data_IF_364077657468
#
_entry.id   IF_364077657468
#
_cell.length_a   1.000
_cell.length_b   1.000
_cell.length_c   1.000
_cell.angle_alpha   90.00
_cell.angle_beta   90.00
_cell.angle_gamma   90.00
#
_symmetry.space_group_name_H-M   'P 1'
#
loop_
_entity.id
_entity.type
_entity.pdbx_description
1 polymer ?
#
# COMPACT_ATOMS: atom_id res chain seq x y z
N UNK A 1 -16.24 9.94 -20.25
CA UNK A 1 -17.12 8.88 -19.42
C UNK A 1 -17.11 9.22 -18.41
N UNK A 2 -18.14 9.25 -17.64
CA UNK A 2 -18.08 9.82 -16.37
C UNK A 2 -17.79 8.44 -15.70
N UNK A 3 -16.55 9.03 -14.44
CA UNK A 3 -15.56 8.01 -13.89
C UNK A 3 -17.01 7.33 -12.89
N UNK A 4 -17.00 5.96 -12.73
CA UNK A 4 -17.63 5.11 -11.46
C UNK A 4 -17.46 5.52 -10.29
N UNK A 5 -19.13 6.24 -9.49
CA UNK A 5 -18.88 6.35 -7.97
C UNK A 5 -18.00 5.52 -7.33
N UNK A 6 -17.01 6.14 -6.27
CA UNK A 6 -16.61 4.87 -5.64
C UNK A 6 -17.65 4.14 -4.97
N UNK A 7 -18.06 2.89 -4.27
CA UNK A 7 -18.53 2.16 -3.00
C UNK A 7 -18.27 2.32 -2.47
N UNK A 8 -18.78 2.65 -1.26
CA UNK A 8 -18.62 2.64 0.45
C UNK A 8 -19.01 1.68 1.17
N UNK A 9 -18.06 0.59 1.26
CA UNK A 9 -18.13 -1.21 1.93
C UNK A 9 -17.64 -1.00 3.84
N UNK A 10 -19.27 -1.39 4.04
CA UNK A 10 -19.32 -1.79 5.76
C UNK A 10 -19.61 -2.99 5.58
N UNK A 11 -19.89 -3.56 4.97
CA UNK A 11 -20.53 -4.87 4.74
C UNK A 11 -19.26 -5.99 3.99
N UNK A 12 -18.76 -7.27 4.92
CA UNK A 12 -18.26 -8.06 4.35
C UNK A 12 -18.61 -8.70 3.21
N UNK A 13 -19.50 -9.14 3.40
CA UNK A 13 -20.47 -9.80 1.98
C UNK A 13 -20.63 -9.05 0.51
N UNK A 14 -20.17 -7.59 0.52
CA UNK A 14 -20.51 -6.92 -0.58
C UNK A 14 -18.48 -7.40 -1.04
N UNK A 15 -17.51 -7.07 -0.21
CA UNK A 15 -16.45 -8.07 -0.69
C UNK A 15 -16.18 -9.10 -1.30
N UNK A 16 -17.12 -9.97 -0.67
CA UNK A 16 -17.11 -11.42 -1.04
C UNK A 16 -17.66 -11.51 -2.45
N UNK A 17 -18.81 -10.93 -2.45
CA UNK A 17 -19.94 -11.05 -3.80
C UNK A 17 -18.32 -10.27 -5.43
N UNK A 18 -17.47 -9.24 -5.01
CA UNK A 18 -17.45 -8.88 -5.82
C UNK A 18 -15.40 -9.84 -5.99
N UNK A 19 -15.23 -10.09 -5.40
CA UNK A 19 -13.90 -10.95 -5.24
C UNK A 19 -14.63 -12.41 -5.70
N UNK A 20 -15.41 -12.62 -5.97
CA UNK A 20 -16.44 -14.13 -6.65
C UNK A 20 -15.81 -14.13 -7.90
N UNK A 21 -15.86 -13.36 -8.93
CA UNK A 21 -15.41 -13.72 -10.29
C UNK A 21 -14.02 -13.78 -10.76
N UNK A 22 -12.92 -14.17 -9.46
CA UNK A 22 -11.51 -13.87 -9.00
C UNK A 22 -10.87 -13.18 -10.46
N UNK A 23 -10.68 -11.48 -10.02
CA UNK A 23 -9.56 -10.63 -11.08
C UNK A 23 -8.24 -11.30 -10.88
N UNK A 24 -7.93 -11.30 -11.88
CA UNK A 24 -6.32 -11.73 -11.94
C UNK A 24 -5.62 -10.52 -11.41
N UNK A 25 -5.89 -9.28 -11.35
CA UNK A 25 -5.25 -8.55 -9.81
C UNK A 25 -6.28 -7.52 -9.80
N UNK A 26 -5.97 -6.76 -8.56
CA UNK A 26 -6.80 -5.72 -7.96
C UNK A 26 -5.54 -4.83 -7.73
N UNK A 27 -6.13 -3.26 -7.81
CA UNK A 27 -5.65 -2.18 -7.30
C UNK A 27 -5.86 -1.64 -5.59
N UNK A 28 -4.39 -1.92 -4.72
CA UNK A 28 -4.75 -1.51 -3.14
C UNK A 28 -4.02 -0.21 -3.28
N UNK A 29 -4.26 0.49 -1.81
CA UNK A 29 -4.23 1.50 -1.54
C UNK A 29 -4.64 1.30 -0.23
N UNK A 30 -3.96 2.37 1.27
CA UNK A 30 -4.34 2.38 2.06
C UNK A 30 -4.17 4.05 2.52
N UNK A 31 -6.04 4.41 3.80
CA UNK A 31 -4.78 5.53 4.18
C UNK A 31 -5.11 5.02 5.82
N UNK A 32 -4.16 5.49 6.63
CA UNK A 32 -3.79 5.36 8.24
C UNK A 32 -3.20 6.22 8.62
N UNK A 33 -3.29 6.07 10.21
CA UNK A 33 -2.67 7.61 11.38
C UNK A 33 -1.63 6.59 11.71
N UNK A 34 -0.82 7.23 11.88
CA UNK A 34 0.94 7.61 12.65
C UNK A 34 0.83 7.83 13.61
N UNK A 35 -0.24 8.62 14.29
CA UNK A 35 -0.06 9.88 15.05
C UNK A 35 0.11 8.98 16.40
N UNK A 36 1.26 8.94 17.63
CA UNK A 36 0.88 8.32 18.92
C UNK A 36 0.78 7.73 18.71
N UNK A 37 0.77 6.73 18.17
CA UNK A 37 0.67 4.62 18.14
C UNK A 37 2.12 4.49 17.33
N UNK A 38 2.58 3.36 17.76
CA UNK A 38 4.07 2.53 16.82
C UNK A 38 3.71 2.13 15.92
N UNK A 39 2.65 1.52 15.60
CA UNK A 39 1.69 1.17 14.09
C UNK A 39 1.13 1.74 13.57
N UNK A 40 0.81 1.91 12.21
CA UNK A 40 0.24 2.35 11.43
C UNK A 40 -1.47 1.89 12.05
N UNK A 41 -2.47 3.07 12.35
CA UNK A 41 -3.85 2.50 12.35
C UNK A 41 -4.66 2.74 11.08
N UNK A 42 -4.99 1.81 10.41
CA UNK A 42 -5.44 1.65 9.25
C UNK A 42 -6.86 2.55 9.43
N UNK A 43 -7.45 3.36 8.51
CA UNK A 43 -8.54 4.18 8.73
C UNK A 43 -9.15 4.27 6.93
N UNK A 44 -9.08 3.42 6.20
CA UNK A 44 -9.36 3.14 4.73
C UNK A 44 -8.58 2.23 4.00
N UNK A 45 -9.55 1.58 3.57
CA UNK A 45 -8.56 0.43 2.25
C UNK A 45 -9.56 0.67 0.88
N UNK A 46 -8.56 1.08 -0.36
CA UNK A 46 -9.32 1.48 -1.01
C UNK A 46 -8.39 0.22 -1.90
N UNK A 47 -9.79 -0.29 -2.91
CA UNK A 47 -9.39 -1.60 -3.84
C UNK A 47 -10.21 -1.41 -5.28
N UNK A 48 -9.47 -1.63 -5.94
CA UNK A 48 -9.70 -0.89 -7.68
C UNK A 48 -9.98 -3.15 -7.84
N UNK A 49 -11.31 -3.16 -8.58
CA UNK A 49 -11.62 -4.34 -9.28
C UNK A 49 -11.88 -3.72 -10.75
N UNK A 50 -11.15 -3.50 -11.92
CA UNK A 50 -11.76 -3.55 -12.88
C UNK A 50 -12.20 -2.14 -13.04
N UNK A 51 -13.42 -1.79 -13.63
CA UNK A 51 -13.66 -0.46 -13.36
C UNK A 51 -14.04 -0.22 -12.06
N UNK A 52 -14.40 -1.07 -11.03
CA UNK A 52 -15.46 -0.79 -9.77
C UNK A 52 -14.58 -0.45 -8.64
N UNK A 53 -14.08 0.25 -7.81
CA UNK A 53 -13.92 0.85 -6.98
C UNK A 53 -14.74 0.60 -5.36
N UNK A 54 -13.66 0.54 -4.52
CA UNK A 54 -14.56 -0.51 -3.16
C UNK A 54 -13.67 0.77 -2.21
N UNK A 55 -14.23 1.50 -1.71
CA UNK A 55 -13.40 2.41 -0.22
C UNK A 55 -13.92 1.15 0.52
N UNK A 56 -13.50 0.74 1.68
CA UNK A 56 -13.69 -0.15 2.61
C UNK A 56 -13.38 0.06 3.47
N UNK A 57 -14.86 0.00 4.97
CA UNK A 57 -14.07 0.96 5.81
C UNK A 57 -13.63 -0.18 7.30
N UNK A 58 -12.28 -0.21 7.31
CA UNK A 58 -11.85 -1.31 8.42
C UNK A 58 -12.13 -1.00 9.90
N UNK A 59 -13.04 0.01 10.22
CA UNK A 59 -13.31 0.24 11.31
C UNK A 59 -15.23 -0.59 11.35
N UNK A 60 -15.57 -0.77 10.43
CA UNK A 60 -16.75 -1.94 10.61
C UNK A 60 -16.17 -3.63 10.93
N UNK A 61 -16.58 -3.96 11.32
CA UNK A 61 -16.46 -5.33 12.02
C UNK A 61 -16.56 -6.57 11.01
N UNK A 62 -15.33 -6.98 10.69
CA UNK A 62 -15.64 -8.32 9.72
C UNK A 62 -15.02 -7.86 8.41
N UNK A 63 -14.71 -6.21 8.21
CA UNK A 63 -14.03 -5.79 7.15
C UNK A 63 -12.55 -6.26 6.78
N UNK A 64 -11.75 -6.43 7.89
CA UNK A 64 -10.41 -6.74 7.69
C UNK A 64 -10.25 -8.39 7.97
N UNK A 65 -10.90 -8.91 8.66
CA UNK A 65 -10.90 -10.69 8.37
C UNK A 65 -11.65 -11.13 6.78
N UNK A 66 -12.39 -10.12 6.17
CA UNK A 66 -12.62 -10.59 5.10
C UNK A 66 -11.48 -10.29 3.58
N UNK A 67 -10.79 -9.51 4.01
CA UNK A 67 -10.09 -8.51 2.99
C UNK A 67 -8.53 -9.80 2.79
N UNK A 68 -8.43 -10.30 4.28
CA UNK A 68 -7.37 -11.26 4.82
C UNK A 68 -7.30 -12.34 3.64
N UNK A 69 -8.19 -12.78 3.47
CA UNK A 69 -8.05 -14.15 1.90
C UNK A 69 -7.29 -13.27 0.62
N UNK A 70 -8.14 -12.45 0.61
CA UNK A 70 -7.91 -11.47 -0.86
C UNK A 70 -6.03 -11.29 -0.61
N UNK A 71 -6.13 -10.98 0.15
CA UNK A 71 -4.10 -10.22 0.19
C UNK A 71 -3.38 -11.63 0.32
N UNK A 72 -3.68 -12.49 0.72
CA UNK A 72 -2.61 -13.94 0.69
C UNK A 72 -2.64 -14.90 -0.48
N UNK A 73 -3.76 -14.34 -1.42
CA UNK A 73 -4.12 -15.16 -2.90
C UNK A 73 -3.42 -15.10 -3.82
N UNK A 74 -2.25 -16.03 -3.80
CA UNK A 74 -1.08 -16.16 -4.64
C UNK A 74 -1.78 -16.03 -6.42
N UNK A 75 -2.89 -16.35 -6.93
CA UNK A 75 -3.30 -16.31 -7.82
C UNK A 75 -4.02 -14.79 -8.90
N UNK A 76 -4.20 -13.71 -7.51
CA UNK A 76 -4.57 -12.45 -7.63
C UNK A 76 -3.37 -11.47 -7.11
N UNK A 77 -2.84 -10.24 -8.46
CA UNK A 77 -1.74 -9.47 -8.19
C UNK A 77 -2.26 -8.75 -7.48
N UNK A 78 -1.76 -7.92 -6.52
CA UNK A 78 -1.94 -6.93 -5.84
C UNK A 78 -1.11 -5.59 -6.19
N UNK A 79 -1.54 -4.80 -6.92
CA UNK A 79 -0.77 -3.48 -7.71
C UNK A 79 -0.96 -2.25 -6.31
N UNK A 80 -0.45 -2.00 -6.33
CA UNK A 80 0.36 -1.06 -5.49
C UNK A 80 1.12 0.02 -5.80
N UNK A 81 1.28 1.26 -5.23
CA UNK A 81 2.59 2.13 -5.31
C UNK A 81 3.27 2.33 -4.54
N UNK A 82 4.02 2.64 -4.48
CA UNK A 82 5.40 2.82 -2.98
C UNK A 82 4.79 2.36 -1.41
N UNK A 83 4.25 0.82 -1.90
CA UNK A 83 3.89 0.41 -0.99
C UNK A 83 4.45 0.04 0.44
N UNK A 84 5.56 0.31 0.64
CA UNK A 84 6.08 -0.30 1.74
C UNK A 84 5.61 0.36 2.93
N UNK A 85 4.87 1.49 3.71
CA UNK A 85 4.30 1.87 4.79
C UNK A 85 2.91 1.04 4.82
N UNK A 86 2.28 0.78 3.60
CA UNK A 86 1.13 0.02 3.43
C UNK A 86 1.16 -1.20 3.83
N UNK A 87 2.44 -1.80 3.44
CA UNK A 87 2.30 -3.63 3.77
C UNK A 87 2.61 -3.48 5.11
N UNK A 88 2.96 -2.19 6.22
CA UNK A 88 3.38 -2.58 7.49
C UNK A 88 1.95 -2.20 7.79
N UNK A 89 1.19 -1.54 7.23
CA UNK A 89 -0.14 -1.53 7.72
C UNK A 89 -1.26 -2.43 7.81
N UNK A 90 -1.23 -3.00 6.75
CA UNK A 90 -1.81 -4.73 6.98
C UNK A 90 -0.97 -5.60 7.13
N UNK A 91 -0.53 -6.01 7.53
CA UNK A 91 0.64 -6.85 8.43
C UNK A 91 0.14 -7.00 10.01
N UNK A 92 0.04 -5.54 10.04
CA UNK A 92 -0.52 -5.72 11.18
C UNK A 92 -1.96 -5.68 11.83
N UNK A 93 -2.72 -4.55 10.31
CA UNK A 93 -4.27 -4.84 10.85
C UNK A 93 -5.01 -6.10 10.34
N UNK A 94 -4.28 -6.82 9.18
CA UNK A 94 -5.07 -8.42 8.51
C UNK A 94 -4.35 -9.27 9.11
N UNK A 95 -2.99 -9.34 10.01
CA UNK A 95 -1.55 -10.32 10.09
C UNK A 95 -1.86 -10.94 8.44
N UNK A 96 -0.96 -9.97 7.60
CA UNK A 96 -1.41 -10.42 6.05
C UNK A 96 -0.34 -9.47 5.61
N UNK A 97 0.44 -9.47 4.79
CA UNK A 97 0.76 -8.42 3.97
C UNK A 97 0.27 -8.78 2.25
N UNK A 98 0.27 -8.39 1.35
CA UNK A 98 -0.19 -8.29 0.40
C UNK A 98 0.59 -9.21 -0.55
N UNK A 99 0.57 -10.19 -1.33
CA UNK A 99 1.18 -10.94 -1.97
C UNK A 99 0.52 -11.87 -2.98
N UNK A 100 0.92 -11.61 -4.69
CA UNK A 100 2.20 -11.50 -4.91
C UNK A 100 1.87 -9.92 -5.13
N UNK A 101 2.89 -9.34 -4.67
CA UNK A 101 2.97 -7.64 -4.93
C UNK A 101 3.43 -7.26 -6.40
N UNK A 102 3.06 -6.15 -7.11
CA UNK A 102 3.46 -5.47 -7.84
C UNK A 102 3.44 -3.76 -7.56
N UNK A 103 4.67 -3.39 -6.88
CA UNK A 103 4.98 -1.88 -6.53
C UNK A 103 5.25 -0.64 -7.85
N UNK A 104 4.21 -0.45 -8.73
CA UNK A 104 4.33 0.64 -9.66
C UNK A 104 5.81 1.41 -9.51
N UNK A 105 6.15 1.98 -8.65
CA UNK A 105 7.17 2.67 -8.21
C UNK A 105 8.48 2.05 -7.98
N UNK A 106 8.59 0.60 -7.94
CA UNK A 106 9.66 -0.11 -8.25
C UNK A 106 9.81 -0.28 -9.67
N UNK A 107 9.02 -0.78 -10.31
CA UNK A 107 8.60 -1.14 -11.84
C UNK A 107 9.00 0.22 -12.55
N UNK A 108 9.00 0.99 -12.31
CA UNK A 108 9.20 2.70 -12.60
C UNK A 108 10.79 2.57 -12.54
N UNK A 109 11.71 2.62 -11.12
CA UNK A 109 12.85 2.37 -11.18
C UNK A 109 13.92 1.65 -12.51
N UNK A 110 13.13 0.32 -11.82
CA UNK A 110 13.79 -0.60 -13.24
C UNK A 110 13.49 -0.64 -14.51
N UNK A 111 12.26 0.18 -14.66
CA UNK A 111 11.69 0.53 -16.14
C UNK A 111 12.91 1.11 -16.65
N UNK A 112 13.59 1.73 -16.09
CA UNK A 112 14.24 3.02 -16.14
C UNK A 112 13.92 4.50 -16.48
N UNK A 113 12.39 4.49 -16.01
CA UNK A 113 11.43 5.71 -15.79
C UNK A 113 11.77 6.69 -14.74
N UNK A 114 11.86 6.39 -13.61
CA UNK A 114 12.75 7.37 -12.62
C UNK A 114 12.34 6.46 -11.15
N UNK A 115 13.68 6.62 -10.46
CA UNK A 115 13.69 5.99 -8.65
C UNK A 115 13.19 7.04 -8.15
N UNK A 116 12.30 6.94 -7.31
CA UNK A 116 10.96 7.45 -6.06
C UNK A 116 10.08 8.24 -6.66
N UNK A 117 9.72 8.28 -8.11
CA UNK A 117 8.72 8.78 -8.74
C UNK A 117 7.63 8.81 -8.11
N UNK A 118 6.63 10.20 -7.83
CA UNK A 118 5.33 10.01 -7.36
C UNK A 118 4.57 9.58 -8.02
N UNK A 119 2.79 8.61 -7.56
CA UNK A 119 2.50 8.19 -8.12
C UNK A 119 1.50 9.45 -9.41
N UNK A 120 1.23 10.37 -8.87
CA UNK A 120 0.36 11.48 -9.54
C UNK A 120 1.68 11.74 -11.29
N UNK A 121 2.67 11.65 -10.65
CA UNK A 121 4.00 12.22 -12.00
C UNK A 121 3.24 10.94 -12.89
N UNK A 122 3.71 9.89 -12.17
CA UNK A 122 3.77 8.39 -12.86
C UNK A 122 2.61 8.04 -13.84
N UNK A 123 1.03 8.48 -13.20
CA UNK A 123 -0.45 8.56 -14.13
C UNK A 123 -0.12 9.66 -15.30
N UNK A 124 0.62 10.52 -14.92
CA UNK A 124 0.24 11.93 -15.78
C UNK A 124 1.65 11.35 -17.20
N UNK A 125 3.34 10.89 -16.95
CA UNK A 125 3.65 10.43 -17.38
C UNK A 125 3.44 9.06 -18.53
N UNK A 126 2.72 8.78 -18.01
CA UNK A 126 2.39 7.34 -18.76
C UNK A 126 1.17 6.88 -19.19
N UNK A 127 0.11 7.44 -18.37
CA UNK A 127 -1.59 7.60 -19.10
C UNK A 127 -1.57 8.85 -19.35
N UNK A 128 -1.11 10.24 -19.55
CA UNK A 128 -1.51 11.19 -20.10
C UNK A 128 -3.06 11.75 -19.09
N UNK A 129 -3.17 11.31 -17.55
CA UNK A 129 -4.03 12.00 -17.04
C UNK A 129 -3.35 12.77 -15.48
N UNK A 130 -4.35 14.26 -15.47
CA UNK A 130 -3.81 14.63 -14.67
C UNK A 130 -4.23 14.83 -13.18
N UNK A 131 -3.94 14.79 -12.38
CA UNK A 131 -4.59 14.17 -11.09
C UNK A 131 -4.89 15.28 -10.21
N UNK A 132 -5.64 15.33 -9.66
CA UNK A 132 -5.87 16.70 -8.48
C UNK A 132 -4.68 16.83 -7.29
N UNK A 133 -4.03 17.82 -7.05
CA UNK A 133 -3.27 17.52 -5.79
C UNK A 133 -4.36 17.45 -4.38
N UNK A 134 -3.34 16.35 -3.91
CA UNK A 134 -4.39 15.43 -2.74
C UNK A 134 -4.75 15.84 -1.49
N UNK A 135 -5.38 15.23 -0.44
CA UNK A 135 -6.10 15.27 1.06
C UNK A 135 -5.03 15.09 1.58
N UNK A 136 -3.70 14.38 1.45
CA UNK A 136 -2.92 13.78 2.14
C UNK A 136 -2.41 14.67 3.98
N UNK A 137 -3.55 15.25 4.20
CA UNK A 137 -3.66 15.54 5.33
C UNK A 137 -4.84 15.78 6.50
N UNK A 138 -5.78 14.97 5.95
CA UNK A 138 -7.27 14.62 6.65
C UNK A 138 -6.97 13.77 7.42
N UNK A 139 -8.01 14.18 8.40
CA UNK A 139 -8.78 13.13 9.96
C UNK A 139 -9.44 11.83 8.77
N UNK A 140 -8.60 11.18 8.62
CA UNK A 140 -8.64 9.53 7.88
C UNK A 140 -9.90 8.85 8.78
N UNK A 141 -9.51 8.95 10.50
CA UNK A 141 -10.51 7.96 11.11
C UNK A 141 -11.69 8.95 11.40
N UNK A 142 -12.35 10.02 10.80
CA UNK A 142 -13.49 10.48 11.10
C UNK A 142 -14.51 9.89 10.20
N UNK A 143 -15.88 10.04 10.55
CA UNK A 143 -16.77 9.47 10.08
C UNK A 143 -18.21 10.43 9.76
N UNK A 144 -18.82 11.04 8.90
CA UNK A 144 -18.37 10.31 7.06
C UNK A 144 -16.97 11.00 6.93
N UNK A 145 -16.39 10.09 5.85
CA UNK A 145 -15.98 11.31 5.30
C UNK A 145 -16.14 12.14 3.80
N UNK A 146 -15.64 13.18 3.53
CA UNK A 146 -15.91 14.24 2.72
C UNK A 146 -16.17 13.44 1.33
N UNK A 147 -16.94 14.27 0.75
CA UNK A 147 -16.86 13.67 -0.76
C UNK A 147 -15.52 14.04 -1.62
N UNK A 148 -14.74 14.68 -1.26
CA UNK A 148 -13.17 15.20 -1.56
C UNK A 148 -12.69 14.24 -1.10
N UNK A 149 -12.46 14.00 0.17
CA UNK A 149 -11.46 12.29 0.59
C UNK A 149 -12.15 11.30 -0.28
N UNK A 150 -13.34 11.08 -0.64
CA UNK A 150 -13.42 9.86 -1.38
C UNK A 150 -13.15 9.52 -2.70
N UNK A 151 -13.23 11.01 -3.47
CA UNK A 151 -12.67 10.53 -5.16
C UNK A 151 -11.20 11.23 -4.96
N UNK A 152 -10.52 11.78 -3.95
CA UNK A 152 -9.31 11.44 -3.77
C UNK A 152 -8.65 9.78 -3.17
N UNK A 153 -9.29 9.26 -2.41
CA UNK A 153 -9.12 8.06 -2.46
C UNK A 153 -9.41 6.92 -3.37
N UNK A 154 -10.57 7.60 -4.12
CA UNK A 154 -10.43 6.44 -5.47
C UNK A 154 -9.72 6.80 -6.48
N UNK A 155 -8.81 8.40 -6.73
CA UNK A 155 -8.06 8.12 -8.00
C UNK A 155 -6.81 7.69 -7.30
N UNK A 156 -6.32 7.19 -5.78
CA UNK A 156 -5.07 6.81 -5.85
C UNK A 156 -5.17 5.34 -6.07
N UNK A 157 -6.15 4.37 -6.57
CA UNK A 157 -6.22 3.05 -6.89
C UNK A 157 -6.91 3.05 -8.08
N UNK A 158 -7.62 4.36 -9.49
CA UNK A 158 -8.26 3.95 -10.31
C UNK A 158 -7.47 3.72 -11.70
N UNK A 159 -6.13 4.74 -11.66
CA UNK A 159 -5.38 3.70 -12.45
C UNK A 159 -4.15 3.30 -12.29
N UNK A 160 -3.95 1.88 -11.36
CA UNK A 160 -3.14 1.53 -11.44
C UNK A 160 -3.03 0.23 -12.32
N UNK A 161 -4.11 -0.28 -12.49
CA UNK A 161 -4.57 -1.60 -13.77
C UNK A 161 -3.69 -1.03 -15.00
N UNK A 162 -3.79 0.42 -15.48
CA UNK A 162 -3.42 1.09 -16.44
C UNK A 162 -1.70 1.10 -16.51
N UNK A 163 -1.26 1.50 -15.14
CA UNK A 163 0.21 1.61 -14.90
C UNK A 163 1.21 0.02 -14.60
N UNK A 164 -0.05 -0.97 -14.38
CA UNK A 164 0.98 -2.10 -14.17
C UNK A 164 0.69 -2.25 -15.98
N UNK A 165 0.00 -2.69 -16.81
CA UNK A 165 0.31 -2.95 -17.82
C UNK A 165 1.22 -2.10 -18.79
N UNK A 166 1.32 -1.02 -18.80
CA UNK A 166 2.68 -0.21 -19.24
C UNK A 166 3.80 -0.62 -18.81
N UNK A 167 4.38 -0.81 -17.68
CA UNK A 167 5.15 -0.90 -16.95
C UNK A 167 5.73 -2.37 -16.97
N UNK A 168 4.65 -3.79 -17.22
CA UNK A 168 4.69 -5.00 -17.28
C UNK A 168 5.58 -5.04 -18.30
N UNK A 169 4.92 -4.30 -19.49
CA UNK A 169 5.21 -4.75 -20.86
C UNK A 169 6.80 -4.15 -20.85
N UNK A 170 7.21 -2.55 -20.52
CA UNK A 170 8.62 -2.48 -20.14
C UNK A 170 9.22 -3.56 -19.31
N UNK A 171 9.26 -3.62 -18.65
CA UNK A 171 10.13 -4.88 -17.62
C UNK A 171 10.12 -5.74 -18.57
N UNK A 172 9.58 -6.40 -18.87
CA UNK A 172 9.57 -7.27 -19.66
C UNK A 172 10.64 -6.98 -21.40
N UNK A 173 10.27 -6.23 -21.74
CA UNK A 173 10.93 -5.85 -22.98
C UNK A 173 12.24 -5.63 -22.60
N UNK A 174 12.67 -5.17 -21.38
CA UNK A 174 14.08 -5.34 -20.62
C UNK A 174 14.66 -6.17 -20.07
N UNK A 175 13.87 -7.19 -20.45
CA UNK A 175 14.56 -8.84 -19.76
C UNK A 175 14.93 -8.41 -17.89
N UNK A 176 13.66 -7.51 -16.96
CA UNK A 176 13.92 -7.21 -15.30
C UNK A 176 13.06 -8.09 -15.25
N UNK A 177 12.03 -8.38 -15.67
CA UNK A 177 10.25 -9.39 -14.34
C UNK A 177 11.44 -9.79 -13.57
N UNK A 178 12.21 -10.88 -13.39
CA UNK A 178 13.06 -11.54 -12.61
C UNK A 178 13.33 -10.77 -11.05
N UNK A 179 14.18 -9.30 -11.70
CA UNK A 179 14.88 -8.48 -10.57
C UNK A 179 13.49 -7.60 -10.08
N UNK A 180 12.38 -7.29 -10.70
CA UNK A 180 11.14 -7.08 -9.90
C UNK A 180 10.34 -7.54 -9.14
N UNK A 181 10.47 -9.29 -9.11
CA UNK A 181 9.67 -9.65 -8.29
C UNK A 181 10.40 -9.50 -7.21
N UNK A 182 11.55 -10.28 -7.44
CA UNK A 182 12.50 -10.37 -5.98
C UNK A 182 12.60 -8.96 -5.61
N UNK A 183 12.23 -8.06 -6.10
CA UNK A 183 12.58 -6.82 -4.99
C UNK A 183 11.63 -6.50 -4.18
N UNK A 184 10.03 -6.77 -5.42
CA UNK A 184 8.74 -6.80 -4.27
C UNK A 184 8.70 -7.65 -3.33
N UNK A 185 8.47 -9.19 -3.40
CA UNK A 185 9.25 -9.81 -2.60
C UNK A 185 9.85 -9.78 -1.21
N UNK A 186 11.40 -8.84 -1.36
CA UNK A 186 11.98 -8.39 -0.11
C UNK A 186 11.10 -7.39 0.60
N UNK A 187 10.34 -6.37 -0.02
CA UNK A 187 9.67 -5.50 0.51
C UNK A 187 8.23 -6.04 1.28
N UNK A 188 7.88 -7.45 0.80
CA UNK A 188 6.46 -7.90 1.53
C UNK A 188 7.33 -8.91 2.86
N UNK A 189 8.75 -9.32 2.58
CA UNK A 189 9.48 -9.77 3.84
C UNK A 189 9.40 -9.05 4.95
N UNK A 190 10.21 -8.06 4.20
CA UNK A 190 10.72 -6.79 5.05
C UNK A 190 9.45 -6.36 6.34
N UNK A 191 7.87 -6.46 5.64
CA UNK A 191 7.18 -5.46 5.85
C UNK A 191 6.59 -7.21 7.37
N UNK A 192 6.57 -7.89 7.21
CA UNK A 192 6.41 -8.97 8.21
C UNK A 192 7.51 -9.30 9.46
N UNK A 193 8.59 -8.85 8.85
CA UNK A 193 10.04 -9.00 9.93
C UNK A 193 10.21 -7.35 10.68
N UNK A 194 8.98 -6.54 10.69
CA UNK A 194 9.44 -5.44 11.43
C UNK A 194 9.13 -5.56 13.16
N UNK A 195 10.59 -5.35 14.05
CA UNK A 195 10.21 -5.50 15.16
C UNK A 195 8.99 -4.96 15.74
N UNK A 196 8.72 -5.85 17.03
CA UNK A 196 7.65 -5.69 17.65
C UNK A 196 8.27 -3.97 18.71
N UNK A 197 7.43 -3.36 19.37
CA UNK A 197 7.57 -2.13 20.19
C UNK A 197 8.82 -2.43 21.59
N UNK A 198 9.00 -3.03 21.93
CA UNK A 198 9.65 -4.14 22.68
C UNK A 198 11.15 -4.19 22.65
N UNK A 199 11.40 -4.67 21.30
CA UNK A 199 12.56 -4.83 20.58
C UNK A 199 12.98 -3.27 19.98
N UNK A 200 11.95 -2.95 19.47
CA UNK A 200 12.49 -1.45 18.88
C UNK A 200 13.45 -0.45 20.39
N UNK A 201 12.79 -0.81 21.36
CA UNK A 201 13.15 0.05 22.32
C UNK A 201 14.30 -0.57 23.21
N UNK A 202 14.60 -1.63 22.95
CA UNK A 202 16.05 -2.61 24.05
C UNK A 202 17.15 -1.98 22.80
N UNK A 203 16.79 -2.65 21.53
CA UNK A 203 17.96 -2.05 20.67
C UNK A 203 18.42 -0.69 20.61
N UNK A 204 17.41 -0.07 20.88
CA UNK A 204 17.61 1.61 20.97
C UNK A 204 18.62 2.09 22.56
N UNK A 205 17.94 1.43 23.30
CA UNK A 205 18.56 1.65 24.74
C UNK A 205 20.10 1.07 24.51
N UNK A 206 20.30 0.14 24.10
CA UNK A 206 21.83 -1.11 23.75
C UNK A 206 22.61 -0.45 23.39
N UNK A 207 21.87 0.54 22.16
CA UNK A 207 22.65 1.59 21.57
C UNK A 207 23.16 2.78 22.17
N UNK A 208 22.61 3.38 22.87
CA UNK A 208 22.83 4.68 23.43
C UNK A 208 23.42 4.21 25.36
N UNK A 209 23.50 2.90 25.66
CA UNK A 209 24.20 2.07 26.95
C UNK A 209 25.36 1.84 26.11
N UNK A 210 26.03 1.77 25.06
CA UNK A 210 27.38 1.36 24.12
C UNK A 210 28.02 2.32 23.76
N UNK A 211 27.08 3.32 23.50
CA UNK A 211 28.25 4.58 22.83
C UNK A 211 28.23 5.32 24.81
N UNK A 212 27.93 5.32 25.64
CA UNK A 212 28.12 6.31 27.19
C UNK A 212 29.48 5.39 27.83
N UNK A 213 29.87 3.87 27.25
CA UNK A 213 30.60 3.69 27.77
C UNK A 213 32.02 3.40 26.96
N UNK A 214 31.96 4.02 25.76
CA UNK A 214 33.19 4.40 25.22
C UNK A 214 33.86 5.93 25.08
N UNK A 215 33.15 6.82 26.33
CA UNK A 215 33.37 8.11 26.63
C UNK A 215 33.75 8.02 28.02
N UNK A 216 33.74 7.06 28.79
CA UNK A 216 34.34 7.51 30.28
C UNK A 216 35.80 6.39 30.21
N UNK A 217 36.72 7.10 29.47
CA UNK A 217 38.43 6.33 29.33
C UNK A 217 39.12 7.80 28.61
N UNK A 218 38.42 8.60 29.21
CA UNK A 218 39.71 10.16 28.58
C UNK A 218 39.79 10.83 29.47
N UNK A 219 40.85 11.04 30.92
CA UNK A 219 40.88 11.87 31.59
C UNK A 219 42.24 12.03 32.12
N UNK A 220 42.94 13.20 32.75
CA UNK A 220 44.05 13.37 31.80
C UNK A 220 45.32 12.82 33.14
#
# INVERSE_FOLDING_TARGET
MSANQPIWVTDPSVLASRLAPRPQRVGLDTEFIRERTFWPQLALVQLAIGEEILLLDPLAPGILEALRPLLLDQSIVKVMHSAGEDLVAFSHACNAAPTPLFDTQVAAALGGIAAGIGYQRLVSDLLGVELAKGQTRSDWLKRPLSAAQLEYAADDVRYLAGLHDQLSARLEALDRVAWFEEDCARQVEAAGAEPEPSEFFTNRLGMHLRLGSRYKGANP
#
